data_IF_432811691937
#
_entry.id   IF_432811691937
#
_cell.length_a   1.000
_cell.length_b   1.000
_cell.length_c   1.000
_cell.angle_alpha   90.00
_cell.angle_beta   90.00
_cell.angle_gamma   90.00
#
_symmetry.space_group_name_H-M   'P 1'
#
loop_
_entity.id
_entity.type
_entity.pdbx_description
1 polymer ?
#
# COMPACT_ATOMS: atom_id res chain seq x y z
N UNK A 1 5.08 31.79 2.02
CA UNK A 1 4.04 31.05 2.28
C UNK A 1 4.10 29.79 1.89
N UNK A 2 4.28 28.75 2.56
CA UNK A 2 4.52 27.28 2.07
C UNK A 2 3.11 26.86 1.46
N UNK A 3 2.90 26.21 0.28
CA UNK A 3 2.28 26.06 -0.92
C UNK A 3 0.96 25.03 -0.17
N UNK A 4 -0.24 24.97 0.21
CA UNK A 4 -1.45 24.55 -0.03
C UNK A 4 -2.06 23.79 -0.93
N UNK A 5 -2.61 22.47 -0.72
CA UNK A 5 -3.33 21.71 -2.23
C UNK A 5 -4.92 21.53 -1.34
N UNK A 6 -5.83 21.96 -2.34
CA UNK A 6 -7.33 21.40 -1.59
C UNK A 6 -7.21 20.41 -2.39
N UNK A 7 -8.59 19.75 -1.80
CA UNK A 7 -8.61 17.74 -2.16
C UNK A 7 -8.37 17.21 -3.23
N UNK A 8 -8.99 18.65 -4.31
CA UNK A 8 -8.96 18.54 -6.21
C UNK A 8 -7.99 18.63 -6.60
N UNK A 9 -7.00 19.63 -6.10
CA UNK A 9 -5.40 19.90 -6.48
C UNK A 9 -4.75 18.73 -6.37
N UNK A 10 -4.99 18.47 -4.73
CA UNK A 10 -4.03 17.33 -4.74
C UNK A 10 -4.67 15.85 -5.20
N UNK A 11 -5.94 15.49 -6.00
CA UNK A 11 -6.18 14.22 -6.55
C UNK A 11 -5.47 14.49 -8.10
N UNK A 12 -5.94 15.57 -8.12
CA UNK A 12 -4.83 15.81 -10.00
C UNK A 12 -3.74 15.57 -9.57
N UNK A 13 -3.10 16.35 -9.00
CA UNK A 13 -1.53 15.98 -8.85
C UNK A 13 -1.39 14.52 -8.51
N UNK A 14 -2.01 13.68 -7.63
CA UNK A 14 -1.45 12.25 -7.70
C UNK A 14 -1.90 11.71 -9.32
N UNK A 15 -3.30 12.18 -9.78
CA UNK A 15 -3.47 11.18 -11.18
C UNK A 15 -2.29 11.28 -11.80
N UNK A 16 -1.76 12.56 -12.16
CA UNK A 16 -0.72 13.13 -12.94
C UNK A 16 1.13 12.61 -12.59
N UNK A 17 1.03 12.44 -11.23
CA UNK A 17 1.57 11.24 -10.74
C UNK A 17 2.10 9.90 -11.00
N UNK A 18 0.93 9.74 -10.94
CA UNK A 18 1.05 7.63 -11.25
C UNK A 18 0.76 7.40 -12.53
N UNK A 19 0.38 8.43 -13.59
CA UNK A 19 0.17 8.62 -15.04
C UNK A 19 1.69 8.47 -15.51
N UNK A 20 2.33 9.35 -15.42
CA UNK A 20 4.07 10.25 -15.03
C UNK A 20 4.60 8.63 -15.15
N UNK A 21 4.64 7.58 -13.83
CA UNK A 21 5.00 6.16 -13.84
C UNK A 21 4.96 5.39 -14.88
N UNK A 22 3.20 5.21 -15.56
CA UNK A 22 2.65 4.18 -16.37
C UNK A 22 3.14 4.78 -17.42
N UNK A 23 3.11 5.70 -17.46
CA UNK A 23 3.90 6.13 -19.58
C UNK A 23 5.54 5.82 -19.55
N UNK A 24 6.26 6.50 -18.18
CA UNK A 24 7.47 6.07 -18.18
C UNK A 24 8.19 3.98 -18.18
N UNK A 25 6.91 3.14 -17.58
CA UNK A 25 7.15 1.91 -17.40
C UNK A 25 6.87 1.21 -18.62
N UNK A 26 5.08 1.80 -18.98
CA UNK A 26 3.84 0.21 -19.30
C UNK A 26 3.41 -0.18 -18.51
N UNK A 27 3.64 -0.27 -17.11
CA UNK A 27 3.43 -1.21 -16.10
C UNK A 27 1.77 -1.29 -16.00
N UNK A 28 1.02 -3.08 -15.86
CA UNK A 28 0.27 -2.80 -16.20
C UNK A 28 -1.23 -2.79 -14.98
N UNK A 29 -0.54 -2.91 -13.65
CA UNK A 29 -0.99 -2.23 -12.16
C UNK A 29 -0.97 -1.15 -12.16
N UNK A 30 -0.02 -0.01 -12.41
CA UNK A 30 -0.60 1.06 -12.68
C UNK A 30 -1.46 1.32 -13.72
N UNK A 31 -1.80 0.80 -14.67
CA UNK A 31 -2.62 1.35 -16.15
C UNK A 31 -3.95 0.85 -15.72
N UNK A 32 -4.29 -0.15 -15.31
CA UNK A 32 -5.37 -0.74 -14.43
C UNK A 32 -5.89 -0.06 -13.56
N UNK A 33 -4.90 0.43 -12.50
CA UNK A 33 -5.59 1.54 -11.31
C UNK A 33 -5.78 2.76 -12.62
N UNK A 34 -5.02 3.58 -13.64
CA UNK A 34 -5.10 4.82 -14.12
C UNK A 34 -6.63 5.00 -14.74
N UNK A 35 -6.98 3.46 -15.11
CA UNK A 35 -8.48 3.53 -15.93
C UNK A 35 -9.10 3.81 -15.34
N UNK A 36 -9.84 3.60 -13.19
CA UNK A 36 -10.46 3.81 -12.95
C UNK A 36 -10.16 5.14 -12.48
N UNK A 37 -9.06 5.58 -12.32
CA UNK A 37 -8.75 7.01 -11.64
C UNK A 37 -8.83 8.54 -12.38
N UNK A 38 -8.40 8.21 -13.91
CA UNK A 38 -8.48 9.24 -14.94
C UNK A 38 -9.35 9.26 -15.73
N UNK A 39 -10.66 8.70 -15.51
CA UNK A 39 -11.95 8.71 -16.05
C UNK A 39 -12.94 9.71 -15.84
N UNK A 40 -12.58 11.13 -16.64
CA UNK A 40 -13.65 12.39 -16.49
C UNK A 40 -14.63 11.66 -16.70
N UNK A 41 -16.30 12.14 -15.78
CA UNK A 41 -17.79 12.72 -16.22
C UNK A 41 -17.91 13.49 -16.87
N UNK A 42 -18.64 13.85 -17.81
CA UNK A 42 -18.52 15.12 -18.78
C UNK A 42 -19.08 16.24 -17.98
N UNK A 43 -19.94 15.53 -16.97
CA UNK A 43 -20.51 16.70 -15.96
C UNK A 43 -19.79 17.36 -14.72
N UNK A 44 -18.68 16.77 -14.52
CA UNK A 44 -17.45 16.91 -13.71
C UNK A 44 -17.59 16.03 -12.40
N UNK A 45 -17.78 15.11 -12.58
CA UNK A 45 -18.29 14.21 -11.56
C UNK A 45 -17.08 12.57 -11.65
N UNK A 46 -16.30 12.74 -10.95
CA UNK A 46 -15.51 11.66 -10.46
C UNK A 46 -16.71 10.52 -10.96
N UNK A 47 -16.41 9.25 -12.03
CA UNK A 47 -16.68 8.49 -12.77
C UNK A 47 -16.77 7.21 -11.71
N UNK A 48 -16.44 7.08 -10.63
CA UNK A 48 -15.96 6.45 -9.53
C UNK A 48 -16.71 6.91 -8.30
N UNK A 49 -17.47 7.08 -7.88
CA UNK A 49 -17.94 7.89 -6.75
C UNK A 49 -17.43 6.54 -5.56
N UNK A 50 -16.63 5.90 -5.57
CA UNK A 50 -16.15 5.07 -4.11
C UNK A 50 -14.83 5.33 -4.28
N UNK A 51 -13.90 5.51 -5.43
CA UNK A 51 -12.71 6.22 -5.44
C UNK A 51 -12.76 7.62 -5.16
N UNK A 52 -13.42 8.01 -5.24
CA UNK A 52 -14.06 9.75 -4.99
C UNK A 52 -13.86 9.66 -3.34
N UNK A 53 -14.91 8.87 -2.51
CA UNK A 53 -15.21 8.91 -1.39
C UNK A 53 -14.13 8.48 -0.41
N UNK A 54 -13.13 7.19 -0.92
CA UNK A 54 -12.11 6.84 -0.50
C UNK A 54 -11.02 8.15 -0.43
N UNK A 55 -10.66 8.55 -1.75
CA UNK A 55 -9.74 9.72 -1.27
C UNK A 55 -10.03 11.17 -0.42
N UNK A 56 -12.03 11.46 -0.40
CA UNK A 56 -11.93 12.02 0.88
C UNK A 56 -11.94 12.03 1.98
N UNK A 57 -12.05 9.92 2.20
CA UNK A 57 -11.38 9.99 3.30
C UNK A 57 -10.02 10.00 3.77
N UNK A 58 -9.12 9.73 2.67
CA UNK A 58 -7.48 9.27 2.78
C UNK A 58 -7.34 11.65 3.07
N UNK A 59 -7.76 12.11 2.48
CA UNK A 59 -7.79 13.57 2.82
C UNK A 59 -8.13 14.16 4.34
N UNK A 60 -8.87 13.48 4.54
CA UNK A 60 -9.68 14.54 5.89
C UNK A 60 -9.09 13.41 6.81
N UNK A 61 -8.32 12.28 6.68
CA UNK A 61 -7.67 11.38 7.96
C UNK A 61 -6.42 12.16 7.96
N UNK A 62 -5.66 12.87 7.44
CA UNK A 62 -4.72 13.60 7.61
C UNK A 62 -4.71 14.85 7.86
N UNK A 63 -5.51 15.85 7.29
CA UNK A 63 -5.79 17.11 8.54
C UNK A 63 -6.83 17.58 6.91
N UNK A 64 -8.06 18.24 8.41
CA UNK A 64 -9.25 19.20 7.71
C UNK A 64 -9.17 20.30 6.95
N UNK A 65 -8.10 20.95 6.88
CA UNK A 65 -7.78 22.07 6.14
C UNK A 65 -7.17 21.76 5.10
N UNK A 66 -6.87 22.98 4.00
CA UNK A 66 -6.09 22.34 2.58
C UNK A 66 -4.37 22.00 2.81
N UNK A 67 -4.01 21.14 2.90
CA UNK A 67 -2.69 20.15 3.02
C UNK A 67 -1.34 21.02 2.21
N UNK A 68 -0.38 21.17 2.85
CA UNK A 68 1.22 21.34 2.92
C UNK A 68 1.39 19.86 1.66
N UNK A 69 2.19 20.30 0.71
CA UNK A 69 2.39 18.97 0.09
C UNK A 69 2.93 18.01 0.08
N UNK A 70 3.39 17.97 1.82
CA UNK A 70 3.95 16.73 2.42
C UNK A 70 2.45 16.32 2.94
N UNK A 71 1.74 17.04 3.48
CA UNK A 71 -0.03 15.94 3.99
C UNK A 71 -0.59 15.27 2.88
N UNK A 72 -0.34 15.99 1.49
CA UNK A 72 -1.39 15.63 0.20
C UNK A 72 -0.64 14.37 0.03
N UNK A 73 1.02 13.91 0.03
CA UNK A 73 1.78 12.85 -0.69
C UNK A 73 1.29 11.74 0.38
N UNK A 74 1.00 12.39 2.07
CA UNK A 74 0.55 11.52 3.28
C UNK A 74 -0.68 10.62 2.55
N UNK A 75 -1.95 11.44 2.33
CA UNK A 75 -2.67 11.33 1.65
C UNK A 75 -2.59 9.97 0.07
N UNK A 76 -1.95 10.67 -0.74
CA UNK A 76 -1.26 9.88 -2.02
C UNK A 76 -0.61 7.97 -1.22
N UNK A 77 0.47 8.48 -0.45
CA UNK A 77 0.56 7.12 0.79
C UNK A 77 -0.77 6.19 1.35
N UNK A 78 -1.83 6.71 1.75
CA UNK A 78 -3.02 5.83 1.91
C UNK A 78 -3.71 5.45 0.64
N UNK A 79 -3.88 6.17 -0.39
CA UNK A 79 -4.44 5.69 -1.53
C UNK A 79 -3.70 4.66 -2.51
N UNK A 80 -2.39 4.82 -2.15
CA UNK A 80 -1.60 3.64 -3.20
C UNK A 80 -2.04 2.15 -2.22
N UNK A 81 -1.73 2.48 -1.13
CA UNK A 81 -1.89 1.27 0.12
C UNK A 81 -3.12 0.19 -0.19
N UNK A 82 -4.24 1.05 -0.66
CA UNK A 82 -5.49 0.96 -0.91
C UNK A 82 -5.49 0.19 -2.57
N UNK A 83 -4.89 1.09 -3.76
CA UNK A 83 -5.30 -0.05 -4.63
C UNK A 83 -4.48 -0.25 -5.32
N UNK A 84 -2.90 -0.15 -4.84
CA UNK A 84 -1.38 -0.45 -5.61
C UNK A 84 -0.79 -0.97 -4.12
N UNK A 85 -1.70 -2.24 -3.63
CA UNK A 85 -0.80 -3.13 -2.47
C UNK A 85 0.54 -3.76 -2.70
N UNK A 86 1.60 -3.78 -1.83
CA UNK A 86 2.79 -4.14 -1.84
C UNK A 86 2.60 -6.03 -2.08
N UNK A 87 1.67 -6.28 -2.22
CA UNK A 87 1.07 -7.52 -2.45
C UNK A 87 2.01 -8.65 -3.98
N UNK A 88 1.92 -9.82 -3.96
CA UNK A 88 2.53 -10.26 -4.82
C UNK A 88 2.04 -10.92 -6.41
N UNK A 89 0.63 -10.26 -6.30
CA UNK A 89 -0.08 -9.93 -7.79
C UNK A 89 0.29 -9.01 -8.44
N UNK A 90 0.55 -7.57 -7.44
CA UNK A 90 0.85 -6.43 -7.96
C UNK A 90 2.57 -6.68 -8.81
N UNK A 91 2.35 -5.52 -9.98
CA UNK A 91 3.55 -5.76 -10.41
C UNK A 91 4.95 -4.86 -9.95
N UNK A 92 6.05 -5.31 -10.39
CA UNK A 92 7.52 -5.17 -9.32
C UNK A 92 7.64 -3.27 -9.50
N UNK A 93 7.13 -2.53 -10.65
CA UNK A 93 7.04 -1.32 -10.47
C UNK A 93 6.40 -0.64 -9.79
N UNK A 94 5.10 -0.97 -10.01
CA UNK A 94 3.94 -0.49 -8.63
C UNK A 94 4.17 -1.01 -7.26
N UNK A 95 4.85 -1.97 -6.94
CA UNK A 95 5.21 -2.44 -5.92
C UNK A 95 6.44 -1.57 -5.51
N UNK A 96 7.56 -0.95 -6.31
CA UNK A 96 8.80 -0.86 -5.64
C UNK A 96 7.96 0.92 -5.56
N UNK A 97 7.16 1.51 -5.99
CA UNK A 97 5.96 2.81 -5.82
C UNK A 97 6.08 3.48 -4.83
N UNK A 98 4.75 1.88 -4.56
CA UNK A 98 3.86 2.07 -3.00
C UNK A 98 5.28 2.23 -2.12
N UNK A 99 5.90 0.94 -1.87
CA UNK A 99 7.03 0.98 -0.83
C UNK A 99 7.99 2.00 -0.82
N UNK A 100 8.52 3.31 -2.08
CA UNK A 100 8.97 4.00 -1.83
C UNK A 100 8.08 5.28 -0.86
N UNK A 101 6.94 5.57 -1.77
CA UNK A 101 5.92 6.35 -1.27
C UNK A 101 6.09 6.18 0.41
N UNK A 102 5.59 5.40 0.81
CA UNK A 102 5.57 4.60 2.45
C UNK A 102 6.84 5.35 2.85
N UNK A 103 8.17 4.54 2.84
CA UNK A 103 9.51 5.54 3.25
C UNK A 103 9.96 6.76 2.94
N UNK A 104 9.21 7.31 1.98
CA UNK A 104 9.37 8.63 1.68
C UNK A 104 8.68 9.76 3.06
N UNK A 105 7.35 9.28 3.34
CA UNK A 105 6.33 9.91 4.40
C UNK A 105 7.27 9.99 6.00
N UNK A 106 8.12 9.25 5.54
CA UNK A 106 8.98 8.90 6.70
C UNK A 106 10.29 9.33 7.30
N UNK A 107 10.64 10.08 5.73
CA UNK A 107 12.06 10.46 5.40
C UNK A 107 11.89 12.12 6.61
N UNK A 108 12.98 12.72 7.14
CA UNK A 108 13.57 13.71 7.11
C UNK A 108 13.45 14.71 5.85
N UNK A 109 13.26 15.75 5.46
CA UNK A 109 12.80 16.81 5.05
C UNK A 109 14.11 16.76 3.73
N UNK A 110 15.64 16.87 4.37
CA UNK A 110 16.13 16.92 4.19
C UNK A 110 16.93 15.44 2.70
N UNK A 111 16.68 14.31 3.56
CA UNK A 111 16.34 13.49 3.48
C UNK A 111 15.42 13.06 1.59
N UNK A 112 14.32 13.61 2.10
CA UNK A 112 13.01 13.48 1.17
C UNK A 112 13.25 14.65 -0.49
N UNK A 113 13.82 15.52 -0.05
CA UNK A 113 14.29 16.15 -1.06
C UNK A 113 15.50 16.11 -2.07
N UNK A 114 16.06 14.68 -1.73
CA UNK A 114 17.02 13.94 -2.57
C UNK A 114 16.51 13.38 -3.00
N UNK A 115 14.92 13.01 -2.84
CA UNK A 115 14.53 11.66 -3.58
C UNK A 115 13.65 11.38 -4.39
N UNK A 116 14.06 10.78 -5.89
CA UNK A 116 13.31 11.24 -6.97
C UNK A 116 11.43 11.35 -7.42
N UNK A 117 11.59 10.08 -6.43
CA UNK A 117 9.49 10.01 -6.30
C UNK A 117 9.18 11.51 -5.84
N UNK A 118 9.67 11.95 -4.97
CA UNK A 118 9.41 12.92 -4.33
C UNK A 118 9.57 13.91 -5.40
N UNK A 119 10.34 14.09 -5.88
CA UNK A 119 10.71 15.50 -6.89
C UNK A 119 9.90 15.16 -8.09
N UNK A 120 9.44 14.01 -8.28
CA UNK A 120 8.42 14.15 -9.12
C UNK A 120 6.83 14.10 -8.66
N UNK A 121 6.56 14.23 -7.75
CA UNK A 121 5.43 14.26 -6.86
C UNK A 121 5.37 16.19 -7.21
N UNK A 122 6.64 17.02 -6.16
CA UNK A 122 6.43 18.02 -6.37
C UNK A 122 6.39 19.05 -7.68
N UNK A 123 6.91 18.04 -8.75
CA UNK A 123 6.95 18.43 -10.17
C UNK A 123 5.33 18.24 -10.53
N UNK A 124 4.51 17.40 -10.24
CA UNK A 124 3.23 17.16 -10.56
C UNK A 124 2.16 18.75 -9.90
N UNK A 125 2.32 18.32 -8.53
CA UNK A 125 2.05 19.25 -7.76
C UNK A 125 2.28 21.19 -8.03
N UNK A 126 3.52 21.29 -8.88
CA UNK A 126 3.77 22.61 -9.27
C UNK A 126 3.03 22.61 -10.71
N UNK A 127 2.81 21.57 -11.42
CA UNK A 127 2.07 21.25 -12.79
C UNK A 127 0.77 21.46 -12.63
N UNK A 128 0.28 20.95 -11.89
CA UNK A 128 -1.42 21.10 -11.60
C UNK A 128 -1.64 22.58 -11.22
N UNK A 129 -1.23 23.20 -10.14
CA UNK A 129 -1.20 24.39 -9.70
C UNK A 129 -0.73 25.55 -10.67
N UNK A 130 -0.01 25.26 -11.42
CA UNK A 130 0.73 26.16 -12.35
C UNK A 130 -0.24 27.26 -13.65
N UNK A 131 -0.77 28.48 -13.24
CA UNK A 131 -1.73 29.64 -13.87
C UNK A 131 -1.61 29.33 -15.43
N UNK A 132 -0.04 28.85 -15.96
CA UNK A 132 1.07 29.24 -17.27
C UNK A 132 0.82 27.98 -17.41
N UNK A 133 0.64 26.93 -17.07
CA UNK A 133 -0.10 25.46 -17.80
C UNK A 133 -1.16 25.58 -18.63
N UNK A 134 -0.99 25.65 -19.86
CA UNK A 134 -1.90 25.35 -20.71
C UNK A 134 -2.99 24.42 -20.28
N UNK A 135 -4.29 24.94 -19.37
CA UNK A 135 -5.21 23.95 -19.45
C UNK A 135 -5.57 23.02 -20.84
N UNK A 136 -5.27 21.38 -20.75
CA UNK A 136 -5.68 20.55 -21.92
C UNK A 136 -7.32 21.18 -22.10
N UNK A 137 -7.76 21.37 -23.61
CA UNK A 137 -9.17 21.27 -24.23
C UNK A 137 -9.84 20.53 -23.47
N UNK A 138 -9.87 19.43 -22.20
CA UNK A 138 -10.89 18.80 -21.80
C UNK A 138 -10.82 19.58 -20.38
N UNK A 139 -9.96 20.46 -19.41
CA UNK A 139 -10.26 20.53 -18.57
C UNK A 139 -11.29 21.33 -18.23
N UNK A 140 -12.31 21.24 -16.85
CA UNK A 140 -13.20 22.27 -16.51
C UNK A 140 -13.13 23.71 -16.25
N UNK A 141 -11.54 24.46 -17.24
CA UNK A 141 -11.75 25.58 -16.68
C UNK A 141 -11.66 26.38 -17.87
N UNK A 142 -12.21 25.69 -19.16
CA UNK A 142 -11.99 26.35 -20.75
C UNK A 142 -13.69 26.90 -20.69
N UNK A 143 -13.69 28.92 -20.92
CA UNK A 143 -14.85 29.09 -21.31
C UNK A 143 -15.26 28.44 -22.75
N UNK A 144 -16.41 28.43 -23.27
CA UNK A 144 -16.78 27.95 -24.67
C UNK A 144 -16.40 29.29 -25.81
N UNK A 145 -15.52 28.47 -26.47
CA UNK A 145 -15.12 29.20 -27.58
C UNK A 145 -13.46 29.24 -27.88
N UNK A 146 -12.93 28.79 -27.32
CA UNK A 146 -11.48 28.87 -27.08
C UNK A 146 -10.58 27.33 -27.46
N UNK A 147 -10.25 27.71 -28.86
CA UNK A 147 -9.59 26.22 -29.55
C UNK A 147 -7.79 26.18 -29.31
N UNK A 148 -7.25 25.35 -28.87
CA UNK A 148 -6.24 24.95 -29.23
C UNK A 148 -5.30 24.75 -30.29
N UNK A 149 -3.85 24.99 -30.65
CA UNK A 149 -3.37 24.69 -31.77
C UNK A 149 -3.03 23.23 -31.67
N UNK A 150 -3.86 22.66 -33.02
CA UNK A 150 -4.15 21.30 -33.91
C UNK A 150 -2.88 20.34 -33.30
N UNK A 151 -3.64 19.06 -33.21
CA UNK A 151 -2.53 17.72 -32.98
C UNK A 151 -2.44 16.81 -34.31
N UNK A 152 -2.20 17.50 -35.24
CA UNK A 152 -1.78 16.52 -36.67
C UNK A 152 0.06 16.09 -36.34
N UNK A 153 0.60 16.52 -35.69
CA UNK A 153 2.20 16.37 -35.49
C UNK A 153 2.04 15.52 -34.40
N UNK A 154 2.58 13.79 -34.77
CA UNK A 154 3.00 12.73 -33.99
C UNK A 154 3.13 13.40 -32.17
N UNK A 155 2.23 13.22 -31.30
CA UNK A 155 2.16 12.78 -30.03
C UNK A 155 1.13 13.58 -28.98
N UNK A 156 0.14 13.34 -28.52
CA UNK A 156 -0.90 13.64 -27.78
C UNK A 156 0.07 14.15 -26.44
N UNK A 157 0.71 14.36 -26.31
CA UNK A 157 1.32 14.76 -24.58
C UNK A 157 2.07 16.29 -24.89
N UNK A 158 1.98 16.81 -25.90
CA UNK A 158 2.43 18.16 -25.92
C UNK A 158 2.11 19.54 -24.83
N UNK A 159 1.10 18.98 -24.12
CA UNK A 159 0.50 19.73 -22.84
C UNK A 159 0.32 18.90 -21.93
N UNK A 160 0.85 17.68 -21.90
CA UNK A 160 1.12 17.23 -20.50
C UNK A 160 1.58 16.92 -19.15
N UNK A 161 1.77 16.45 -18.35
CA UNK A 161 2.94 16.77 -17.06
C UNK A 161 4.18 15.54 -17.80
N UNK A 162 5.26 15.92 -17.78
CA UNK A 162 6.58 15.13 -17.61
C UNK A 162 6.23 13.77 -17.57
N UNK A 163 6.63 12.92 -18.42
CA UNK A 163 6.97 11.37 -18.06
C UNK A 163 8.07 11.32 -17.20
N UNK A 164 7.63 10.76 -15.77
CA UNK A 164 8.84 10.13 -14.96
C UNK A 164 10.20 10.06 -15.89
N UNK A 165 11.26 10.34 -15.13
CA UNK A 165 13.06 10.35 -15.69
C UNK A 165 12.99 9.30 -15.40
N UNK A 166 12.95 9.19 -14.26
CA UNK A 166 13.69 8.08 -13.24
C UNK A 166 12.30 7.09 -12.62
N UNK A 167 12.51 5.48 -12.70
CA UNK A 167 11.58 4.63 -12.00
C UNK A 167 11.87 4.32 -10.59
N UNK A 168 10.68 3.83 -9.99
CA UNK A 168 11.34 3.88 -8.28
C UNK A 168 12.40 2.33 -8.17
N UNK A 169 13.20 3.28 -7.63
CA UNK A 169 14.22 1.88 -6.67
C UNK A 169 13.70 0.72 -6.62
N UNK A 170 14.39 -0.43 -6.73
CA UNK A 170 13.79 -1.47 -6.25
C UNK A 170 13.60 -1.88 -4.83
N UNK A 171 12.73 -2.09 -4.14
CA UNK A 171 12.92 -2.48 -3.30
C UNK A 171 14.21 -3.69 -2.26
N UNK A 172 14.01 -2.89 -1.27
CA UNK A 172 15.26 -4.24 -0.74
C UNK A 172 14.90 -5.61 -0.61
N UNK A 173 16.08 -6.51 -1.03
CA UNK A 173 15.35 -8.06 -0.80
C UNK A 173 15.43 -8.35 0.53
N UNK A 174 13.97 -8.78 0.76
CA UNK A 174 14.03 -9.22 2.28
C UNK A 174 15.48 -10.42 3.02
N UNK A 175 15.84 -10.04 4.13
CA UNK A 175 16.77 -10.97 4.47
C UNK A 175 16.76 -11.86 4.97
N UNK A 176 16.66 -13.26 4.13
CA UNK A 176 16.32 -14.58 5.03
C UNK A 176 17.63 -14.74 6.00
N UNK A 177 16.88 -15.49 7.32
CA UNK A 177 17.75 -15.51 8.32
C UNK A 177 17.78 -17.13 7.98
N UNK A 178 19.05 -18.21 8.54
CA UNK A 178 19.21 -19.35 8.84
C UNK A 178 18.68 -19.97 9.98
N UNK A 179 18.42 -21.25 9.57
CA UNK A 179 18.03 -21.84 11.64
C UNK A 179 17.13 -21.26 12.11
N UNK A 180 16.07 -21.14 11.21
CA UNK A 180 14.82 -20.15 11.68
C UNK A 180 13.96 -21.65 12.55
N UNK A 181 13.15 -21.61 13.29
CA UNK A 181 12.44 -22.37 13.77
C UNK A 181 11.16 -22.87 12.51
N UNK A 182 10.54 -24.05 12.78
CA UNK A 182 9.84 -24.43 11.26
C UNK A 182 8.47 -24.87 12.12
N UNK A 183 7.66 -24.65 11.46
CA UNK A 183 6.16 -25.22 12.00
C UNK A 183 5.47 -25.97 10.36
N UNK A 184 5.00 -26.90 10.92
CA UNK A 184 4.09 -27.40 10.49
C UNK A 184 2.62 -26.60 9.71
N UNK A 185 1.68 -27.22 8.61
CA UNK A 185 0.84 -26.16 8.67
C UNK A 185 -0.29 -26.00 9.62
N UNK A 186 -0.90 -27.16 10.67
CA UNK A 186 -1.19 -26.58 12.39
C UNK A 186 -0.66 -25.71 13.16
N UNK A 187 0.48 -26.02 13.01
CA UNK A 187 1.12 -25.19 14.21
C UNK A 187 1.26 -23.78 13.37
N UNK A 188 1.54 -23.41 12.83
CA UNK A 188 1.41 -22.50 12.02
C UNK A 188 0.19 -21.69 11.58
N UNK A 189 -0.97 -22.11 11.78
CA UNK A 189 -2.43 -21.72 11.75
C UNK A 189 -2.93 -21.16 13.46
N UNK A 190 -2.52 -22.36 14.02
CA UNK A 190 -2.42 -21.51 15.35
C UNK A 190 -1.68 -20.74 16.00
N UNK A 191 -0.35 -20.35 15.49
CA UNK A 191 0.55 -19.65 16.08
C UNK A 191 0.05 -18.41 15.55
N UNK A 192 -0.51 -18.18 14.02
CA UNK A 192 -1.23 -17.12 13.34
C UNK A 192 -2.51 -16.54 14.11
N UNK A 193 -3.50 -17.37 14.73
CA UNK A 193 -4.91 -17.21 15.82
C UNK A 193 -3.99 -16.26 17.18
N UNK A 194 -3.20 -17.07 17.40
CA UNK A 194 -2.24 -16.38 19.05
C UNK A 194 -1.61 -15.40 18.40
N UNK A 195 -0.98 -15.10 17.53
CA UNK A 195 -0.25 -13.61 17.22
C UNK A 195 -1.20 -12.54 17.00
N UNK A 196 -2.75 -12.94 16.40
CA UNK A 196 -3.62 -11.68 16.29
C UNK A 196 -3.95 -11.54 17.64
N UNK A 197 -4.40 -12.64 18.97
CA UNK A 197 -4.68 -12.29 19.91
C UNK A 197 -4.49 -11.05 21.14
N UNK A 198 -3.40 -10.94 20.77
CA UNK A 198 -1.93 -10.20 21.21
C UNK A 198 -2.41 -8.76 20.95
N UNK A 199 -3.38 -8.47 19.56
CA UNK A 199 -3.59 -7.30 19.57
C UNK A 199 -5.43 -6.79 19.74
N UNK A 200 -5.80 -7.99 20.02
CA UNK A 200 -7.40 -7.99 20.21
C UNK A 200 -7.58 -7.25 21.47
N UNK A 201 -6.13 -7.03 22.68
CA UNK A 201 -6.73 -6.27 23.82
C UNK A 201 -6.61 -4.43 23.74
N UNK A 202 -6.08 -4.32 22.68
CA UNK A 202 -5.19 -3.06 22.26
C UNK A 202 -6.35 -2.59 21.27
N UNK A 203 -7.10 -3.20 20.59
CA UNK A 203 -8.46 -2.74 19.59
C UNK A 203 -9.65 -2.59 21.02
N UNK A 204 -10.19 -1.20 20.76
CA UNK A 204 -11.57 -1.81 21.17
C UNK A 204 -12.50 -1.93 19.99
N UNK A 205 -12.42 -2.31 19.08
CA UNK A 205 -12.95 -2.64 17.89
C UNK A 205 -13.68 -4.42 18.14
N UNK A 206 -14.47 -4.24 17.48
CA UNK A 206 -15.35 -5.43 17.84
C UNK A 206 -14.92 -6.52 16.35
N UNK A 207 -13.98 -5.59 15.40
CA UNK A 207 -13.43 -6.40 14.29
C UNK A 207 -12.67 -7.90 14.27
N UNK A 208 -11.66 -7.46 15.59
CA UNK A 208 -10.55 -8.75 15.59
C UNK A 208 -11.31 -9.61 16.31
N UNK A 209 -12.05 -9.14 17.33
CA UNK A 209 -12.57 -10.08 18.63
C UNK A 209 -13.50 -10.91 17.51
N UNK A 210 -14.41 -10.87 16.44
CA UNK A 210 -15.54 -10.63 16.07
C UNK A 210 -14.27 -12.11 15.00
N UNK A 211 -13.42 -11.66 14.32
CA UNK A 211 -12.63 -12.30 13.47
C UNK A 211 -12.34 -13.85 14.12
N UNK A 212 -11.66 -13.26 15.29
CA UNK A 212 -11.10 -14.67 16.41
C UNK A 212 -11.44 -15.49 16.84
N UNK A 213 -13.46 -15.14 16.89
CA UNK A 213 -14.03 -16.08 17.48
C UNK A 213 -14.52 -16.77 16.49
N UNK A 214 -14.78 -16.11 14.98
CA UNK A 214 -15.34 -16.90 13.80
C UNK A 214 -14.15 -18.02 13.65
N UNK A 215 -12.98 -17.61 13.21
CA UNK A 215 -11.80 -18.15 12.90
C UNK A 215 -10.61 -19.13 13.59
N UNK A 216 -10.72 -18.92 14.68
CA UNK A 216 -9.65 -19.17 15.43
C UNK A 216 -9.78 -20.86 15.50
N UNK A 217 -11.14 -21.38 15.00
CA UNK A 217 -10.88 -23.28 15.08
C UNK A 217 -10.65 -24.00 13.69
N UNK A 218 -9.73 -24.84 13.33
CA UNK A 218 -9.38 -25.71 12.41
C UNK A 218 -10.37 -26.09 12.13
N UNK A 219 -10.87 -26.35 10.31
CA UNK A 219 -12.41 -26.73 10.18
C UNK A 219 -11.84 -26.19 8.74
N UNK A 220 -12.47 -27.30 7.83
CA UNK A 220 -12.66 -27.12 6.51
C UNK A 220 -13.54 -26.44 6.00
N UNK A 221 -14.66 -26.03 6.65
CA UNK A 221 -15.91 -24.98 6.66
C UNK A 221 -15.29 -23.79 7.38
N UNK A 222 -13.34 -23.53 7.79
CA UNK A 222 -13.03 -22.12 7.77
C UNK A 222 -12.43 -21.83 7.07
N UNK A 223 -13.09 -20.72 6.28
CA UNK A 223 -12.75 -19.97 5.01
C UNK A 223 -11.45 -19.51 5.39
N UNK A 224 -10.72 -18.89 6.36
CA UNK A 224 -9.32 -18.22 6.49
C UNK A 224 -8.18 -19.82 6.94
N UNK A 225 -9.02 -20.99 7.27
CA UNK A 225 -7.94 -21.54 7.50
C UNK A 225 -7.83 -22.04 5.91
N UNK A 226 -8.45 -22.22 5.36
CA UNK A 226 -8.26 -22.53 3.84
C UNK A 226 -7.75 -21.67 2.98
N UNK A 227 -7.47 -20.49 2.88
CA UNK A 227 -6.76 -19.39 2.51
C UNK A 227 -5.63 -19.79 3.17
N UNK A 228 -5.18 -20.00 4.54
CA UNK A 228 -3.68 -20.08 5.07
C UNK A 228 -3.57 -21.15 4.59
N UNK A 229 -4.12 -22.61 4.11
CA UNK A 229 -3.53 -23.57 4.10
C UNK A 229 -3.02 -23.48 2.46
N UNK A 230 -3.83 -23.00 1.42
CA UNK A 230 -3.75 -22.38 0.24
C UNK A 230 -1.89 -22.19 0.02
N UNK A 231 -1.93 -21.14 0.98
CA UNK A 231 -0.73 -20.11 0.61
C UNK A 231 0.32 -20.92 1.51
N UNK A 232 0.27 -21.52 2.66
CA UNK A 232 1.08 -22.50 3.10
C UNK A 232 1.78 -23.68 2.01
N UNK A 233 1.06 -24.40 1.46
CA UNK A 233 1.30 -25.40 0.50
C UNK A 233 1.64 -24.86 -0.74
N UNK A 234 1.38 -23.83 -1.27
CA UNK A 234 1.86 -23.16 -2.09
C UNK A 234 3.71 -22.96 -2.21
N UNK A 235 3.78 -22.47 -0.75
CA UNK A 235 5.01 -22.58 -0.06
C UNK A 235 5.98 -23.91 -0.17
N UNK A 236 5.40 -24.40 0.46
CA UNK A 236 6.26 -26.05 0.78
C UNK A 236 6.10 -26.87 -0.52
N UNK A 237 5.64 -26.54 -1.61
CA UNK A 237 5.77 -26.92 -3.12
C UNK A 237 6.56 -28.35 -3.31
N UNK A 238 7.84 -27.83 -3.25
CA UNK A 238 9.04 -28.05 -3.25
C UNK A 238 9.71 -28.39 -2.40
N UNK A 239 9.52 -28.37 -1.30
CA UNK A 239 10.09 -29.07 -0.02
C UNK A 239 9.64 -30.54 0.40
N UNK A 240 10.15 -31.31 0.68
CA UNK A 240 10.42 -32.65 0.96
C UNK A 240 9.39 -32.91 2.43
N UNK A 241 9.89 -31.66 2.93
CA UNK A 241 9.39 -31.76 4.73
C UNK A 241 8.25 -30.94 4.57
N UNK A 242 6.80 -30.78 4.60
CA UNK A 242 5.96 -29.98 4.55
C UNK A 242 6.15 -28.73 5.66
N UNK A 243 6.69 -27.88 5.95
CA UNK A 243 7.55 -27.04 7.48
C UNK A 243 7.77 -25.85 6.32
N UNK A 244 7.17 -24.74 7.10
CA UNK A 244 7.94 -22.96 6.80
C UNK A 244 8.38 -22.32 7.99
N UNK A 245 9.53 -22.11 7.49
CA UNK A 245 10.39 -21.36 8.72
C UNK A 245 9.59 -20.17 9.29
N UNK A 246 9.51 -19.45 10.06
CA UNK A 246 9.09 -19.03 10.76
C UNK A 246 8.96 -17.34 10.51
N UNK A 247 9.82 -17.12 9.84
CA UNK A 247 10.13 -15.69 8.65
C UNK A 247 9.29 -16.05 7.90
N UNK A 248 9.29 -16.89 6.69
CA UNK A 248 8.45 -17.39 5.70
C UNK A 248 7.06 -17.24 6.12
N UNK A 249 6.74 -17.95 7.37
CA UNK A 249 4.74 -17.79 7.72
C UNK A 249 4.82 -16.13 8.18
N UNK A 250 5.81 -15.11 8.73
CA UNK A 250 5.69 -13.72 9.11
C UNK A 250 5.55 -13.31 7.22
N UNK A 251 6.21 -13.85 6.19
CA UNK A 251 5.57 -13.02 5.25
C UNK A 251 4.07 -13.53 4.80
N UNK A 252 3.88 -14.59 5.11
CA UNK A 252 2.51 -15.16 4.53
C UNK A 252 1.37 -13.89 5.43
N UNK A 253 1.75 -13.71 6.73
CA UNK A 253 0.78 -13.11 7.44
C UNK A 253 0.82 -11.27 6.83
N UNK A 254 2.45 -10.90 6.49
CA UNK A 254 2.15 -9.81 5.75
C UNK A 254 1.69 -9.77 4.14
N UNK A 255 1.38 -10.53 3.64
CA UNK A 255 1.13 -10.58 2.20
C UNK A 255 -0.75 -10.49 2.21
N UNK A 256 -0.79 -11.22 3.55
CA UNK A 256 -2.37 -11.24 3.93
C UNK A 256 -2.78 -10.15 4.53
N UNK A 257 -2.02 -9.08 5.66
CA UNK A 257 -2.26 -7.93 6.08
C UNK A 257 -2.35 -6.92 4.75
N UNK A 258 -1.67 -6.32 3.80
CA UNK A 258 -1.43 -5.74 2.84
C UNK A 258 -2.85 -5.86 1.79
N UNK A 259 -3.61 -7.18 1.71
CA UNK A 259 -4.72 -7.82 1.23
C UNK A 259 -5.77 -7.21 1.82
N UNK A 260 -6.19 -7.54 3.53
CA UNK A 260 -7.08 -7.26 4.36
C UNK A 260 -7.38 -6.31 5.30
N UNK A 261 -5.97 -5.89 5.38
CA UNK A 261 -6.03 -4.74 6.35
C UNK A 261 -5.02 -4.04 6.15
N UNK A 262 -5.19 -3.35 5.07
CA UNK A 262 -4.69 -1.78 4.25
C UNK A 262 -3.92 -0.68 5.63
N UNK A 263 -2.90 -0.39 5.40
CA UNK A 263 -2.08 0.77 6.04
C UNK A 263 -2.90 1.75 5.62
N UNK A 264 -4.30 2.57 5.92
CA UNK A 264 -5.03 3.37 5.24
C UNK A 264 -6.28 3.79 6.05
N UNK A 265 -7.18 5.10 5.93
CA UNK A 265 -8.07 5.45 6.49
C UNK A 265 -9.41 4.37 6.46
N UNK A 266 -9.78 3.84 5.64
CA UNK A 266 -10.66 2.38 5.83
C UNK A 266 -10.95 1.65 6.63
N UNK A 267 -9.37 1.25 7.63
CA UNK A 267 -9.48 0.38 8.53
C UNK A 267 -9.05 0.80 9.88
N UNK A 268 -9.82 0.07 11.01
CA UNK A 268 -9.31 0.78 12.63
C UNK A 268 -8.04 1.41 12.67
N UNK A 269 -8.03 2.17 13.46
CA UNK A 269 -6.49 2.76 13.43
C UNK A 269 -5.27 1.47 14.34
N UNK A 270 -5.76 1.09 15.18
CA UNK A 270 -4.76 -0.63 15.62
C UNK A 270 -4.87 -1.40 14.71
N UNK A 271 -5.34 -2.01 13.66
CA UNK A 271 -5.10 -2.90 12.84
C UNK A 271 -4.17 -2.26 11.85
N UNK A 272 -4.70 -0.82 11.04
CA UNK A 272 -3.55 -0.46 10.28
C UNK A 272 -1.99 -0.17 10.43
N UNK A 273 -1.89 0.09 12.10
CA UNK A 273 -0.75 -0.06 12.88
C UNK A 273 -0.10 -0.97 12.88
N UNK A 274 -0.67 -2.01 13.29
CA UNK A 274 -0.19 -3.51 12.91
C UNK A 274 -0.05 -4.01 11.53
N UNK A 275 -0.79 -3.44 10.77
CA UNK A 275 -0.08 -3.72 9.66
C UNK A 275 1.20 -3.02 8.97
N UNK A 276 1.52 -1.85 9.53
CA UNK A 276 2.11 -1.03 9.15
C UNK A 276 3.78 -1.52 9.55
N UNK A 277 3.22 -2.28 11.43
CA UNK A 277 4.42 -2.63 11.65
C UNK A 277 4.92 -3.70 11.60
N UNK A 278 3.94 -4.83 10.72
CA UNK A 278 4.79 -5.99 10.18
C UNK A 278 5.51 -5.85 8.83
N UNK A 279 5.12 -4.43 7.60
CA UNK A 279 5.76 -4.45 6.72
C UNK A 279 7.02 -4.07 7.20
N UNK A 280 7.06 -2.70 8.18
CA UNK A 280 8.32 -2.38 8.58
C UNK A 280 9.15 -3.53 8.81
N UNK A 281 9.06 -4.18 9.78
CA UNK A 281 10.01 -5.60 10.68
C UNK A 281 9.99 -6.26 9.27
N UNK A 282 9.34 -6.69 8.70
CA UNK A 282 9.78 -7.56 7.12
C UNK A 282 11.00 -7.14 6.45
N UNK A 283 11.47 -5.83 6.45
CA UNK A 283 12.32 -5.21 5.56
C UNK A 283 13.64 -5.09 6.75
N UNK A 284 13.32 -5.27 7.79
CA UNK A 284 14.77 -5.23 8.76
C UNK A 284 15.51 -6.21 8.32
N UNK A 285 16.75 -5.66 8.73
CA UNK A 285 17.94 -6.93 8.64
C UNK A 285 17.60 -7.61 10.34
N UNK A 286 17.90 -9.14 10.42
CA UNK A 286 17.70 -10.11 11.41
C UNK A 286 17.60 -9.69 12.84
N UNK A 287 18.76 -8.49 13.07
CA UNK A 287 19.42 -8.40 14.18
C UNK A 287 18.36 -7.21 14.57
N UNK A 288 18.01 -6.37 13.90
CA UNK A 288 16.90 -5.45 14.31
C UNK A 288 15.60 -5.95 14.02
N UNK A 289 15.17 -7.07 13.51
CA UNK A 289 13.94 -7.51 13.54
C UNK A 289 13.53 -7.72 14.71
N UNK A 290 14.26 -8.85 15.46
CA UNK A 290 14.23 -9.44 16.85
C UNK A 290 14.25 -8.63 18.01
N UNK A 291 14.13 -6.93 17.16
CA UNK A 291 14.01 -6.24 18.61
C UNK A 291 12.76 -5.63 18.67
N UNK A 292 11.72 -5.95 17.52
CA UNK A 292 10.51 -5.32 17.13
C UNK A 292 9.75 -5.83 17.86
N UNK A 293 8.82 -5.09 18.63
CA UNK A 293 7.36 -5.76 19.29
C UNK A 293 6.72 -6.39 19.00
N UNK A 294 6.29 -6.36 17.39
CA UNK A 294 5.77 -7.13 16.68
C UNK A 294 6.26 -8.89 16.22
N UNK A 295 7.71 -8.70 15.93
CA UNK A 295 8.61 -9.85 15.97
C UNK A 295 8.10 -10.87 16.94
N UNK A 296 8.48 -9.85 18.27
CA UNK A 296 8.59 -10.52 19.72
C UNK A 296 7.30 -11.21 19.82
N UNK A 297 6.35 -10.70 19.61
CA UNK A 297 4.68 -11.32 19.76
C UNK A 297 4.57 -12.56 19.36
N UNK A 298 5.00 -12.09 17.57
CA UNK A 298 4.81 -13.49 16.71
C UNK A 298 6.03 -14.57 17.24
N UNK A 299 6.98 -14.22 17.81
CA UNK A 299 7.98 -15.64 18.28
C UNK A 299 6.79 -16.15 19.26
N UNK A 300 6.47 -15.32 20.39
CA UNK A 300 5.92 -15.65 21.16
C UNK A 300 4.50 -16.71 20.76
N UNK A 301 3.91 -16.37 19.94
CA UNK A 301 2.88 -17.01 19.75
C UNK A 301 3.08 -17.95 18.68
N UNK A 302 4.35 -18.54 18.51
CA UNK A 302 5.08 -19.33 17.74
C UNK A 302 5.18 -20.85 18.99
N UNK A 303 5.97 -19.92 19.98
CA UNK A 303 6.05 -20.86 21.44
C UNK A 303 4.89 -21.56 21.84
N UNK A 304 3.73 -20.62 21.71
CA UNK A 304 3.03 -20.93 22.34
C UNK A 304 2.36 -22.00 21.60
N UNK A 305 1.94 -22.28 20.12
CA UNK A 305 1.85 -23.24 19.26
C UNK A 305 1.83 -24.33 19.37
N UNK A 306 3.34 -24.17 19.11
CA UNK A 306 4.02 -25.97 19.19
C UNK A 306 3.94 -26.27 21.01
N UNK A 307 3.95 -25.96 21.72
CA UNK A 307 3.89 -26.21 23.36
C UNK A 307 2.26 -26.66 23.09
N UNK A 308 1.62 -26.43 22.84
CA UNK A 308 -0.08 -27.10 22.89
C UNK A 308 -0.26 -27.83 21.61
N UNK A 309 0.59 -28.82 21.16
CA UNK A 309 0.31 -29.68 20.16
C UNK A 309 0.97 -30.91 20.88
N UNK A 310 2.06 -30.68 21.68
CA UNK A 310 2.80 -31.79 22.80
C UNK A 310 2.24 -32.38 23.42
N UNK A 311 0.34 -31.71 23.83
CA UNK A 311 -0.02 -31.95 25.71
C UNK A 311 -1.33 -32.82 24.82
N UNK A 312 -1.38 -33.20 23.60
CA UNK A 312 -2.40 -33.64 23.20
C UNK A 312 -2.05 -35.04 22.48
#
# INVERSE_FOLDING_TARGET
MEKRLNERESYFSMSEFLDSYYWASKDDSLGSLLGSVTLWSGDGELFDQAIADDWHTFFSDVSNEDHTVLESFQAVKQFVNEYLPDVTQTTSVSRNLTYRIRMICEMSEAQRDQEPVWQNWVAAVNWITNPNVVPVNESPFLKKGQSLPNPKKKGFRKNQFPVAQVLPAPRPEIPLASDLEKLDLTQSYHAYMKFLSHYQVTDSSRELGDFLQKYSVISEDNQEYRYWRYDFTKGTRKEKEKLLDVLKLFLMIWDYAEIEIRDNALHAQPLRKLTSEIWKAVYMPHNQRVQTEVWQNWLTAVHQATKSTDNQ
#
